data_IF_033206165728
#
_entry.id   IF_033206165728
#
_cell.length_a   1.000
_cell.length_b   1.000
_cell.length_c   1.000
_cell.angle_alpha   90.00
_cell.angle_beta   90.00
_cell.angle_gamma   90.00
#
_symmetry.space_group_name_H-M   'P 1'
#
loop_
_entity.id
_entity.type
_entity.pdbx_description
1 polymer ?
#
# COMPACT_ATOMS: atom_id res chain seq x y z
N UNK A 1 34.79 -18.13 -10.57
CA UNK A 1 34.43 -17.15 -9.87
C UNK A 1 33.41 -17.13 -8.63
N UNK A 2 33.39 -16.60 -8.25
CA UNK A 2 32.87 -16.51 -6.56
C UNK A 2 31.65 -15.92 -7.07
N UNK A 3 30.23 -16.57 -7.12
CA UNK A 3 29.37 -15.94 -6.88
C UNK A 3 28.76 -14.90 -5.99
N UNK A 4 27.62 -14.54 -6.12
CA UNK A 4 27.10 -13.36 -5.26
C UNK A 4 26.86 -14.26 -3.37
N UNK A 5 27.49 -13.98 -2.42
CA UNK A 5 27.13 -15.11 -1.20
C UNK A 5 26.01 -14.54 -0.85
N UNK A 6 25.96 -13.00 -1.16
CA UNK A 6 24.71 -12.82 -0.05
C UNK A 6 24.57 -11.30 -0.69
N UNK A 7 23.07 -10.99 -0.66
CA UNK A 7 22.57 -9.72 -1.56
C UNK A 7 21.59 -8.99 0.13
N UNK A 8 21.93 -7.93 -0.01
CA UNK A 8 21.20 -7.06 1.17
C UNK A 8 20.59 -5.71 -0.37
N UNK A 9 19.35 -5.55 -0.09
CA UNK A 9 18.74 -4.70 -0.79
C UNK A 9 18.69 -3.29 0.68
N UNK A 10 19.46 -2.52 0.17
CA UNK A 10 19.47 -1.20 1.44
C UNK A 10 18.74 -0.11 0.29
N UNK A 11 17.99 -0.18 -0.34
CA UNK A 11 17.31 1.04 -1.14
C UNK A 11 16.76 1.59 -0.12
N UNK A 12 17.29 3.31 -0.29
CA UNK A 12 16.70 4.42 0.31
C UNK A 12 16.76 5.51 -0.70
N UNK A 13 14.89 5.57 -1.18
CA UNK A 13 14.78 7.08 -1.83
C UNK A 13 15.72 8.18 -0.95
N UNK A 14 16.57 9.39 -1.37
CA UNK A 14 17.25 10.61 -0.89
C UNK A 14 16.14 11.36 -0.71
N UNK A 15 15.96 12.04 0.17
CA UNK A 15 15.00 13.24 0.68
C UNK A 15 16.00 14.94 0.51
N UNK A 16 15.47 14.83 -0.86
CA UNK A 16 15.58 16.08 -1.19
C UNK A 16 15.28 17.38 -0.75
N UNK A 17 15.34 18.31 0.27
CA UNK A 17 14.51 19.74 0.95
C UNK A 17 14.14 20.57 -0.01
N UNK A 18 13.09 20.80 -0.90
CA UNK A 18 12.83 21.97 -1.64
C UNK A 18 12.52 23.40 -1.06
N UNK A 19 13.23 24.27 -1.16
CA UNK A 19 13.83 25.53 -0.91
C UNK A 19 15.18 26.23 -1.52
N UNK A 20 14.53 27.64 -1.11
CA UNK A 20 15.97 28.14 -2.13
C UNK A 20 17.55 27.89 -1.95
N UNK A 21 17.51 27.11 -1.05
CA UNK A 21 19.10 26.42 -0.53
C UNK A 21 19.36 25.26 -1.02
N UNK A 22 18.82 25.19 -1.82
CA UNK A 22 19.29 23.47 -2.15
C UNK A 22 20.50 23.70 -2.93
N UNK A 23 21.20 23.24 -1.56
CA UNK A 23 22.99 22.83 -2.16
C UNK A 23 23.00 21.56 -3.03
N UNK A 24 23.62 21.52 -4.55
CA UNK A 24 23.35 20.22 -5.13
C UNK A 24 23.49 18.93 -4.40
N UNK A 25 22.24 17.82 -5.10
CA UNK A 25 22.49 16.60 -4.40
C UNK A 25 23.12 16.00 -3.34
N UNK A 26 22.83 16.28 -2.34
CA UNK A 26 23.90 15.31 -0.62
C UNK A 26 23.14 14.19 -1.16
N UNK A 27 23.12 13.16 -2.14
CA UNK A 27 23.14 11.81 -2.10
C UNK A 27 23.80 11.16 -0.48
N UNK A 28 23.69 10.58 0.02
CA UNK A 28 24.19 9.82 1.37
C UNK A 28 25.38 9.48 1.04
N UNK A 29 26.56 9.82 1.71
CA UNK A 29 27.88 9.18 1.34
C UNK A 29 28.26 7.49 1.36
N UNK A 30 27.17 6.99 1.76
CA UNK A 30 27.40 5.29 1.63
C UNK A 30 26.13 4.60 0.60
N UNK A 31 25.70 5.93 -0.46
CA UNK A 31 25.18 5.69 -1.41
C UNK A 31 26.22 4.92 -2.72
N UNK A 32 25.96 3.40 -2.96
CA UNK A 32 26.99 2.56 -3.65
C UNK A 32 26.44 2.84 -5.35
N UNK A 33 25.09 2.85 -5.51
CA UNK A 33 24.83 3.04 -6.68
C UNK A 33 23.66 3.81 -6.79
N UNK A 34 23.20 4.95 -7.55
CA UNK A 34 21.91 5.65 -7.97
C UNK A 34 21.82 4.37 -8.95
N UNK A 35 19.75 4.53 -8.59
CA UNK A 35 19.34 3.40 -9.77
C UNK A 35 18.07 3.70 -9.52
N UNK A 36 17.55 4.32 -11.19
CA UNK A 36 16.30 4.76 -11.28
C UNK A 36 15.10 4.34 -10.91
N UNK A 37 14.05 4.68 -10.06
CA UNK A 37 12.91 3.22 -10.56
C UNK A 37 12.64 2.88 -11.90
N UNK A 38 12.66 3.55 -12.97
CA UNK A 38 12.46 3.32 -14.43
C UNK A 38 13.61 1.83 -14.44
N UNK A 39 14.74 2.01 -14.53
CA UNK A 39 15.84 1.18 -14.33
C UNK A 39 15.41 -0.27 -13.26
N UNK A 40 14.88 0.55 -12.37
CA UNK A 40 14.53 -1.06 -11.30
C UNK A 40 13.27 -1.65 -11.98
N UNK A 41 12.51 -1.00 -12.51
CA UNK A 41 11.25 -1.92 -13.38
C UNK A 41 11.32 -2.47 -14.07
N UNK A 42 12.25 -1.92 -15.45
CA UNK A 42 12.97 -2.44 -16.48
C UNK A 42 14.36 -3.64 -16.26
N UNK A 43 14.55 -3.80 -15.15
CA UNK A 43 15.38 -4.58 -14.54
C UNK A 43 15.04 -6.15 -13.66
N UNK A 44 13.15 -5.90 -13.52
CA UNK A 44 13.00 -6.42 -12.78
C UNK A 44 13.29 -6.28 -10.95
N UNK A 45 13.75 -5.54 -10.34
CA UNK A 45 14.42 -5.30 -9.39
C UNK A 45 12.72 -5.43 -8.38
N UNK A 46 11.76 -4.50 -9.09
CA UNK A 46 10.53 -3.81 -8.49
C UNK A 46 9.09 -4.27 -9.06
N UNK A 47 7.99 -4.70 -8.65
CA UNK A 47 6.79 -4.94 -9.39
C UNK A 47 6.60 -4.06 -10.59
N UNK A 48 5.68 -4.24 -11.79
CA UNK A 48 5.91 -3.39 -12.61
C UNK A 48 4.08 -3.17 -12.99
N UNK A 49 4.30 -1.75 -12.23
CA UNK A 49 3.08 -0.68 -12.23
C UNK A 49 2.13 -1.34 -13.70
N UNK A 50 0.65 -1.41 -13.39
CA UNK A 50 -0.02 -1.42 -14.68
C UNK A 50 -1.50 -1.34 -14.61
N UNK A 51 -2.60 -0.55 -15.39
CA UNK A 51 -3.91 -0.23 -15.30
C UNK A 51 -4.50 -1.44 -15.85
N UNK A 52 -5.05 -2.01 -15.37
CA UNK A 52 -5.92 -3.14 -15.89
C UNK A 52 -7.56 -2.44 -15.70
N UNK A 53 -7.72 -3.17 -17.04
CA UNK A 53 -9.57 -2.77 -16.93
C UNK A 53 -10.09 -3.94 -17.53
N UNK A 54 -10.96 -4.51 -16.78
CA UNK A 54 -11.10 -5.91 -17.47
C UNK A 54 -12.59 -5.50 -18.81
N UNK A 55 -12.53 -6.06 -19.68
CA UNK A 55 -13.43 -5.59 -20.68
C UNK A 55 -14.92 -6.55 -21.14
N UNK A 56 -15.30 -6.53 -19.74
CA UNK A 56 -16.31 -7.71 -19.47
C UNK A 56 -17.51 -6.93 -19.89
N UNK A 57 -17.84 -5.10 -20.42
CA UNK A 57 -18.68 -4.77 -21.00
C UNK A 57 -18.63 -3.05 -21.87
N UNK A 58 -18.29 -3.40 -22.46
CA UNK A 58 -18.04 -1.97 -23.50
C UNK A 58 -17.51 -0.85 -22.48
N UNK A 59 -16.18 -1.00 -21.86
CA UNK A 59 -15.37 -0.18 -21.83
C UNK A 59 -15.30 0.66 -23.06
N UNK A 60 -15.81 1.83 -22.99
CA UNK A 60 -15.14 3.19 -23.65
C UNK A 60 -13.85 3.30 -23.48
N UNK A 61 -12.83 3.55 -24.61
CA UNK A 61 -11.88 4.18 -24.17
C UNK A 61 -11.14 5.48 -23.21
N UNK A 62 -12.67 6.13 -22.97
CA UNK A 62 -12.68 7.04 -22.57
C UNK A 62 -12.39 6.49 -20.62
N UNK A 63 -12.93 5.42 -20.36
CA UNK A 63 -13.20 5.58 -19.22
C UNK A 63 -11.40 4.86 -18.62
N UNK A 64 -10.90 4.35 -19.79
CA UNK A 64 -9.31 4.20 -18.71
C UNK A 64 -8.65 4.96 -18.89
N UNK A 65 -8.35 6.50 -19.80
CA UNK A 65 -7.98 7.42 -19.56
C UNK A 65 -8.13 8.25 -18.69
N UNK A 66 -9.62 8.43 -18.34
CA UNK A 66 -10.41 8.71 -16.86
C UNK A 66 -9.64 7.99 -15.41
N UNK A 67 -9.48 6.91 -15.65
CA UNK A 67 -9.61 6.25 -13.82
C UNK A 67 -7.67 6.27 -14.33
N UNK A 68 -7.23 6.45 -15.09
CA UNK A 68 -5.48 6.49 -15.06
C UNK A 68 -5.59 8.35 -14.83
N UNK A 69 -6.24 9.26 -15.24
CA UNK A 69 -6.07 10.30 -14.36
C UNK A 69 -7.30 10.87 -13.50
N UNK A 70 -7.66 10.06 -13.20
CA UNK A 70 -9.12 9.86 -11.88
C UNK A 70 -9.26 11.38 -11.09
N UNK A 71 -7.27 12.13 -10.41
CA UNK A 71 -7.74 13.01 -9.63
C UNK A 71 -7.91 14.08 -10.67
N UNK A 72 -7.27 14.22 -11.79
CA UNK A 72 -8.00 15.44 -13.18
C UNK A 72 -9.14 15.80 -13.35
N UNK A 73 -10.10 14.15 -13.67
CA UNK A 73 -11.30 14.55 -14.15
C UNK A 73 -12.16 15.26 -13.64
N UNK A 74 -13.08 15.22 -14.74
CA UNK A 74 -13.60 17.01 -14.36
C UNK A 74 -14.93 16.69 -13.20
N UNK A 75 -15.27 15.39 -13.34
CA UNK A 75 -16.15 14.72 -12.06
C UNK A 75 -15.70 14.76 -10.43
N UNK A 76 -14.44 14.81 -10.86
CA UNK A 76 -13.62 14.25 -9.58
C UNK A 76 -12.80 15.67 -8.80
N UNK A 77 -11.93 16.41 -9.45
CA UNK A 77 -11.21 17.32 -9.28
C UNK A 77 -11.77 18.16 -7.93
N UNK A 78 -12.53 19.01 -8.53
CA UNK A 78 -13.42 20.02 -7.72
C UNK A 78 -14.00 19.43 -6.12
N UNK A 79 -14.88 18.28 -6.55
CA UNK A 79 -15.36 17.37 -5.32
C UNK A 79 -14.49 16.93 -4.44
N UNK A 80 -13.00 16.15 -4.80
CA UNK A 80 -12.07 16.02 -3.50
C UNK A 80 -11.21 16.88 -3.09
N UNK A 81 -11.38 18.12 -3.77
CA UNK A 81 -10.34 19.47 -3.22
C UNK A 81 -11.81 20.41 -2.33
N UNK A 82 -12.70 19.95 -2.43
CA UNK A 82 -13.73 21.21 -1.62
C UNK A 82 -13.69 20.66 -0.22
N UNK A 83 -14.63 21.35 0.88
CA UNK A 83 -14.53 20.77 2.38
C UNK A 83 -15.99 19.84 1.79
N UNK A 84 -16.08 18.93 2.67
CA UNK A 84 -16.64 18.00 2.29
C UNK A 84 -17.10 17.29 4.19
N UNK A 85 -18.54 16.81 4.76
CA UNK A 85 -18.45 15.57 5.76
C UNK A 85 -17.78 14.84 5.32
N UNK A 86 -17.13 13.91 6.17
CA UNK A 86 -17.14 12.64 6.10
C UNK A 86 -18.00 11.25 5.60
N UNK A 87 -19.66 11.79 5.77
CA UNK A 87 -20.14 10.86 5.11
C UNK A 87 -20.71 11.50 3.62
N UNK A 88 -20.68 12.31 2.99
CA UNK A 88 -20.69 12.80 1.59
C UNK A 88 -20.47 12.06 1.19
N UNK A 89 -21.26 11.43 -0.17
CA UNK A 89 -20.44 10.53 -1.07
C UNK A 89 -19.59 11.35 -2.05
N UNK A 90 -18.24 9.82 -1.99
CA UNK A 90 -17.50 10.19 -3.45
C UNK A 90 -17.99 10.35 -4.67
N UNK A 91 -17.70 10.78 -5.58
CA UNK A 91 -18.17 10.75 -7.70
C UNK A 91 -17.89 9.55 -7.78
N UNK A 92 -19.38 9.65 -8.75
CA UNK A 92 -19.39 7.83 -8.85
C UNK A 92 -17.96 7.27 -10.20
N UNK A 93 -17.16 8.11 -10.26
CA UNK A 93 -15.71 7.35 -11.33
C UNK A 93 -14.91 6.77 -10.13
N UNK A 94 -15.33 7.47 -8.57
CA UNK A 94 -13.74 7.14 -7.41
C UNK A 94 -14.86 5.65 -7.15
N UNK A 95 -15.98 5.61 -6.60
CA UNK A 95 -16.57 4.31 -6.51
C UNK A 95 -16.24 3.30 -7.63
N UNK A 96 -17.04 3.90 -8.91
CA UNK A 96 -16.41 2.58 -9.92
C UNK A 96 -14.67 2.13 -9.81
N UNK A 97 -13.73 3.14 -9.99
CA UNK A 97 -12.38 2.79 -9.78
C UNK A 97 -12.58 2.21 -8.84
N UNK A 98 -12.87 2.21 -7.21
CA UNK A 98 -12.51 0.83 -6.19
C UNK A 98 -13.72 -0.10 -6.26
N UNK A 99 -14.53 -0.10 -7.21
CA UNK A 99 -15.48 -1.51 -7.67
C UNK A 99 -14.40 -2.31 -8.21
N UNK A 100 -13.73 -1.91 -9.61
CA UNK A 100 -13.15 -2.24 -10.08
C UNK A 100 -11.67 -2.85 -9.92
N UNK A 101 -10.82 -2.02 -8.65
CA UNK A 101 -9.69 -2.41 -8.06
C UNK A 101 -10.07 -3.43 -6.84
N UNK A 102 -11.11 -3.28 -6.72
CA UNK A 102 -11.41 -4.43 -5.77
C UNK A 102 -11.99 -5.83 -6.26
N UNK A 103 -12.51 -5.77 -7.10
CA UNK A 103 -12.37 -7.11 -7.42
C UNK A 103 -11.20 -7.74 -8.28
N UNK A 104 -10.34 -7.16 -8.53
CA UNK A 104 -8.74 -7.51 -9.12
C UNK A 104 -7.92 -7.95 -7.70
N UNK A 105 -8.60 -7.14 -6.49
CA UNK A 105 -8.20 -7.39 -5.17
C UNK A 105 -8.42 -8.46 -4.88
N UNK A 106 -9.92 -8.55 -4.95
CA UNK A 106 -10.41 -10.23 -4.58
C UNK A 106 -9.98 -11.25 -5.16
N UNK A 107 -9.42 -10.98 -6.83
CA UNK A 107 -8.82 -12.19 -7.31
C UNK A 107 -7.29 -12.60 -6.52
N UNK A 108 -7.13 -11.76 -6.54
CA UNK A 108 -5.33 -11.79 -6.09
C UNK A 108 -5.29 -12.33 -5.12
N UNK A 109 -6.24 -11.82 -3.53
CA UNK A 109 -6.51 -12.60 -2.21
C UNK A 109 -6.59 -13.75 -2.73
N UNK A 110 -7.82 -14.37 -3.08
CA UNK A 110 -8.52 -15.82 -3.64
C UNK A 110 -7.46 -16.61 -4.00
N UNK A 111 -6.42 -16.12 -5.24
CA UNK A 111 -4.95 -16.36 -5.67
C UNK A 111 -3.93 -17.02 -4.63
N UNK A 112 -4.12 -15.65 -3.55
CA UNK A 112 -2.82 -15.74 -2.43
C UNK A 112 -3.44 -17.30 -1.49
N UNK A 113 -4.58 -17.13 -1.26
CA UNK A 113 -5.07 -17.88 -0.49
C UNK A 113 -4.97 -18.86 -0.97
N UNK A 114 -4.96 -19.59 -1.78
CA UNK A 114 -5.23 -20.80 -2.55
C UNK A 114 -3.53 -21.14 -2.74
N UNK A 115 -2.88 -20.42 -2.62
CA UNK A 115 -1.57 -21.06 -2.76
C UNK A 115 -0.65 -20.87 -1.60
N UNK A 116 -1.61 -20.33 -0.67
CA UNK A 116 -1.19 -20.88 0.78
C UNK A 116 -0.37 -19.86 1.72
N UNK A 117 -0.33 -18.37 1.08
CA UNK A 117 -0.03 -17.49 1.96
C UNK A 117 -0.85 -17.16 2.68
N UNK A 118 -0.22 -17.04 4.15
CA UNK A 118 -0.91 -16.27 5.14
C UNK A 118 -1.94 -15.05 5.48
N UNK A 119 -1.09 -14.14 5.00
CA UNK A 119 -1.25 -12.53 4.37
C UNK A 119 -1.63 -12.45 3.46
N UNK A 120 -2.61 -11.68 3.35
CA UNK A 120 -3.32 -10.99 2.22
C UNK A 120 -3.14 -10.24 1.79
N UNK A 121 -3.39 -9.75 0.15
CA UNK A 121 -2.59 -8.64 -0.42
C UNK A 121 -2.87 -7.67 -0.15
N UNK A 122 -2.30 -6.11 -0.03
CA UNK A 122 -2.98 -4.63 0.52
C UNK A 122 -3.21 -3.92 -0.72
N UNK A 123 -4.16 -3.07 -0.60
CA UNK A 123 -4.38 -2.19 -1.54
C UNK A 123 -4.29 -0.75 -1.01
N UNK A 124 -3.77 0.37 -1.54
CA UNK A 124 -3.07 1.55 -1.25
C UNK A 124 -3.90 3.08 -1.45
N UNK A 125 -4.93 3.76 -0.56
CA UNK A 125 -5.13 5.06 -1.49
C UNK A 125 -3.98 6.37 -1.12
N UNK A 126 -3.84 6.84 -1.86
CA UNK A 126 -3.05 8.42 -1.69
C UNK A 126 -4.13 9.52 -1.51
N UNK A 127 -4.61 9.54 -0.69
CA UNK A 127 -5.56 11.19 -0.70
C UNK A 127 -4.82 12.41 -1.08
N UNK A 128 -5.69 13.31 -1.94
CA UNK A 128 -5.06 14.74 -1.53
C UNK A 128 -5.48 15.39 -0.25
N UNK A 129 -6.38 15.41 0.68
CA UNK A 129 -6.46 15.51 1.85
C UNK A 129 -6.79 14.94 2.85
N UNK A 130 -6.79 15.36 4.17
CA UNK A 130 -7.47 14.87 5.45
C UNK A 130 -9.18 14.45 5.27
N UNK A 131 -9.88 15.79 4.72
CA UNK A 131 -11.10 15.51 4.54
C UNK A 131 -11.69 13.95 3.38
N UNK A 132 -10.81 14.35 2.26
CA UNK A 132 -10.54 13.17 1.50
C UNK A 132 -10.80 11.44 1.98
N UNK A 133 -9.55 11.27 2.92
CA UNK A 133 -9.01 10.68 3.29
C UNK A 133 -10.57 9.74 4.51
N UNK A 134 -10.81 10.83 4.83
CA UNK A 134 -11.97 10.24 6.32
C UNK A 134 -13.29 10.19 5.35
N UNK A 135 -13.64 10.68 4.05
CA UNK A 135 -14.58 10.43 3.39
C UNK A 135 -14.31 8.64 2.55
N UNK A 136 -13.45 8.76 2.10
CA UNK A 136 -13.06 6.97 1.41
C UNK A 136 -12.85 5.93 2.39
N UNK A 137 -12.85 6.50 3.79
CA UNK A 137 -12.92 5.60 4.86
C UNK A 137 -14.09 5.15 5.38
N UNK A 138 -14.73 6.75 5.38
CA UNK A 138 -16.21 6.43 5.87
C UNK A 138 -17.19 5.08 4.50
N UNK A 139 -16.75 5.71 3.51
CA UNK A 139 -17.16 4.98 2.01
C UNK A 139 -16.95 3.06 2.29
N UNK A 140 -16.06 2.75 3.01
CA UNK A 140 -15.53 1.43 3.43
C UNK A 140 -16.22 1.30 4.06
N UNK A 141 -16.01 1.49 5.65
CA UNK A 141 -16.44 1.11 6.74
C UNK A 141 -18.43 1.08 7.30
N UNK A 142 -18.96 1.79 6.13
CA UNK A 142 -20.16 2.21 5.68
C UNK A 142 -21.02 1.01 4.48
N UNK A 143 -20.12 0.82 4.14
CA UNK A 143 -20.27 0.02 2.34
C UNK A 143 -20.82 1.16 1.41
N UNK A 144 -20.55 2.35 1.81
CA UNK A 144 -21.64 3.27 1.00
C UNK A 144 -21.23 3.04 -0.86
N UNK A 145 -19.85 2.51 -0.96
CA UNK A 145 -19.41 1.85 -2.34
C UNK A 145 -20.46 1.01 -2.98
N UNK A 146 -21.19 0.07 -2.33
CA UNK A 146 -21.83 -1.02 -2.08
C UNK A 146 -20.72 -2.05 -2.64
N UNK A 147 -19.92 -2.32 -2.30
CA UNK A 147 -18.85 -3.37 -2.56
C UNK A 147 -19.38 -4.42 -1.67
N UNK A 148 -20.34 -4.66 -0.77
CA UNK A 148 -20.40 -6.04 -0.31
C UNK A 148 -21.64 -6.43 -1.50
N UNK A 149 -21.91 -5.74 -2.20
CA UNK A 149 -23.02 -5.76 -3.47
C UNK A 149 -22.13 -6.81 -4.36
N UNK A 150 -20.70 -6.38 -4.31
CA UNK A 150 -20.16 -6.88 -5.64
C UNK A 150 -19.35 -8.19 -4.73
N UNK A 151 -19.45 -8.97 -3.80
CA UNK A 151 -18.70 -9.57 -2.90
C UNK A 151 -17.55 -9.60 -2.66
N UNK A 152 -17.20 -7.99 -2.13
CA UNK A 152 -15.95 -7.32 -1.87
C UNK A 152 -16.05 -6.57 -0.19
N UNK A 153 -16.99 -7.93 0.82
CA UNK A 153 -16.90 -7.04 2.14
C UNK A 153 -16.02 -7.69 2.87
N UNK A 154 -15.07 -7.86 2.52
CA UNK A 154 -13.45 -7.88 3.17
C UNK A 154 -12.71 -6.81 3.04
N UNK A 155 -13.31 -6.20 1.89
CA UNK A 155 -12.26 -4.67 1.95
C UNK A 155 -13.34 -3.57 2.94
N UNK A 156 -14.53 -3.94 3.17
CA UNK A 156 -15.46 -3.76 4.08
C UNK A 156 -15.37 -3.61 5.56
N UNK A 157 -13.60 -4.17 5.96
CA UNK A 157 -13.90 -4.52 7.32
C UNK A 157 -13.45 -3.65 7.99
N UNK A 158 -13.69 -2.84 9.00
CA UNK A 158 -12.97 -1.75 9.21
C UNK A 158 -11.43 -1.62 10.46
N UNK A 159 -11.30 -2.98 10.50
CA UNK A 159 -10.45 -3.42 11.90
C UNK A 159 -9.79 -4.15 10.59
N UNK A 160 -9.36 -4.27 9.28
CA UNK A 160 -9.09 -4.31 8.46
C UNK A 160 -7.92 -3.10 7.39
N UNK A 161 -8.51 -1.87 7.63
CA UNK A 161 -8.82 -0.51 7.09
C UNK A 161 -7.81 -0.16 8.09
N UNK A 162 -6.39 1.02 7.54
CA UNK A 162 -5.81 1.90 8.63
C UNK A 162 -5.86 2.95 7.48
N UNK A 163 -6.16 4.25 8.57
CA UNK A 163 -5.95 5.02 7.87
C UNK A 163 -4.87 6.12 8.66
N UNK A 164 -4.00 6.77 7.71
CA UNK A 164 -3.14 7.44 8.17
C UNK A 164 -3.15 8.88 7.76
N UNK A 165 -3.31 9.62 8.73
CA UNK A 165 -3.22 11.31 9.22
C UNK A 165 -2.01 11.40 8.99
N UNK A 166 -1.49 12.55 8.60
CA UNK A 166 -0.05 13.08 8.80
C UNK A 166 0.34 13.56 9.74
N UNK A 167 -0.92 14.39 10.38
CA UNK A 167 -0.47 14.87 11.39
C UNK A 167 -0.31 14.02 12.87
N UNK A 168 -0.80 12.50 12.76
CA UNK A 168 -1.00 11.40 13.93
C UNK A 168 0.66 11.25 13.92
N UNK A 169 1.07 10.71 12.80
CA UNK A 169 2.39 10.11 12.48
C UNK A 169 3.90 11.42 12.97
N UNK A 170 3.34 12.33 12.53
CA UNK A 170 4.08 13.60 12.83
C UNK A 170 4.59 14.07 14.60
N UNK A 171 3.13 13.59 15.22
CA UNK A 171 3.78 13.39 16.57
C UNK A 171 4.27 12.48 17.09
N UNK A 172 4.01 11.28 16.42
CA UNK A 172 5.01 10.12 17.32
C UNK A 172 6.06 9.89 16.45
N UNK A 173 6.63 10.37 15.59
CA UNK A 173 8.35 10.82 15.08
C UNK A 173 8.58 11.95 15.37
N UNK A 174 8.47 13.09 16.16
CA UNK A 174 8.98 13.94 17.37
C UNK A 174 9.29 13.37 18.13
N UNK A 175 8.47 12.22 18.73
CA UNK A 175 9.06 11.16 20.21
C UNK A 175 10.52 10.37 19.79
N UNK A 176 11.26 10.83 20.94
CA UNK A 176 12.71 9.91 20.67
C UNK A 176 12.72 8.65 21.44
N UNK A 177 11.65 8.44 22.01
CA UNK A 177 11.46 6.90 23.09
C UNK A 177 10.43 6.14 22.57
N UNK A 178 10.65 5.20 21.87
CA UNK A 178 9.48 4.26 21.79
C UNK A 178 8.86 3.83 23.54
N UNK A 179 7.73 3.76 23.27
CA UNK A 179 7.07 3.16 24.06
C UNK A 179 6.72 1.94 24.79
N UNK A 180 7.19 1.35 25.48
CA UNK A 180 6.67 -0.51 25.31
C UNK A 180 5.18 -0.32 25.67
N UNK A 181 4.22 -0.66 24.66
CA UNK A 181 3.04 -1.24 24.30
C UNK A 181 2.90 -2.57 24.65
N UNK A 182 2.60 -2.78 25.61
CA UNK A 182 1.93 -4.65 25.89
C UNK A 182 0.58 -4.49 24.72
N UNK A 183 0.67 -4.91 23.61
CA UNK A 183 -0.53 -5.91 22.70
C UNK A 183 -0.49 -6.40 23.10
N UNK A 184 -1.57 -6.72 24.53
CA UNK A 184 -2.03 -8.28 24.56
C UNK A 184 -2.38 -8.98 23.17
N UNK A 185 -2.23 -9.41 22.81
CA UNK A 185 -2.63 -10.78 21.76
C UNK A 185 -3.71 -11.30 22.68
N UNK A 186 -5.18 -11.32 22.61
CA UNK A 186 -5.91 -12.03 23.15
C UNK A 186 -6.30 -13.29 23.02
N UNK A 187 -5.35 -14.61 23.85
CA UNK A 187 -5.25 -15.96 22.97
C UNK A 187 -6.05 -16.13 23.94
N UNK A 188 -7.66 -16.91 23.44
CA UNK A 188 -8.90 -16.88 24.62
C UNK A 188 -8.30 -18.84 24.94
N UNK A 189 -8.26 -18.40 26.53
CA UNK A 189 -8.87 -19.38 27.34
C UNK A 189 -9.36 -19.10 28.28
N UNK A 190 -10.15 -19.87 28.82
CA UNK A 190 -11.13 -20.10 30.48
C UNK A 190 -11.29 -19.50 31.00
N UNK A 191 -13.15 -18.85 31.18
CA UNK A 191 -14.03 -18.99 31.59
C UNK A 191 -13.40 -18.02 32.92
N UNK A 192 -14.14 -16.64 32.95
CA UNK A 192 -14.72 -16.11 34.39
C UNK A 192 -15.43 -14.67 33.93
N UNK A 193 -16.49 -15.22 34.34
CA UNK A 193 -17.51 -13.64 33.90
C UNK A 193 -16.56 -12.08 34.45
N UNK A 194 -15.79 -11.63 34.21
CA UNK A 194 -16.07 -10.23 33.91
C UNK A 194 -15.66 -9.64 33.18
N UNK A 195 -16.19 -8.44 32.12
CA UNK A 195 -15.62 -8.20 30.68
C UNK A 195 -14.34 -7.66 31.24
N UNK A 196 -13.59 -7.71 30.28
CA UNK A 196 -12.13 -6.45 30.55
C UNK A 196 -12.57 -4.92 30.58
N UNK A 197 -12.57 -4.02 31.31
CA UNK A 197 -12.73 -2.67 31.21
C UNK A 197 -11.72 -1.99 30.26
N UNK A 198 -11.63 -2.00 29.18
CA UNK A 198 -11.05 -1.85 28.12
C UNK A 198 -9.93 -0.12 28.90
N UNK A 199 -8.68 -0.25 28.85
CA UNK A 199 -8.49 0.94 29.42
C UNK A 199 -8.31 1.88 28.22
N UNK A 200 -8.54 2.83 28.28
CA UNK A 200 -8.57 4.09 27.20
C UNK A 200 -7.18 4.02 26.95
N UNK A 201 -6.60 3.85 26.03
CA UNK A 201 -5.27 4.83 25.63
C UNK A 201 -4.82 6.17 25.51
N UNK A 202 -3.75 6.67 26.12
CA UNK A 202 -3.32 7.72 26.03
C UNK A 202 -3.47 8.02 24.48
N UNK A 203 -3.54 9.30 23.88
CA UNK A 203 -3.24 10.16 22.75
C UNK A 203 -1.96 9.24 22.30
N UNK A 204 -0.41 9.20 23.23
CA UNK A 204 0.23 8.81 22.76
C UNK A 204 0.91 7.44 22.43
N UNK A 205 0.30 6.25 23.15
CA UNK A 205 -0.29 5.22 23.07
C UNK A 205 -1.05 4.77 21.91
N UNK A 206 -2.03 5.43 21.73
CA UNK A 206 -2.34 5.07 19.97
C UNK A 206 -1.60 6.15 19.09
N UNK A 207 -0.78 6.66 18.78
CA UNK A 207 0.22 7.00 18.11
C UNK A 207 0.80 6.62 17.88
N UNK A 208 1.77 5.88 18.86
CA UNK A 208 2.73 4.77 18.93
C UNK A 208 2.00 3.61 18.58
N UNK A 209 1.15 3.19 18.94
CA UNK A 209 0.34 1.69 18.20
C UNK A 209 0.36 1.99 16.81
N UNK A 210 -0.22 3.19 16.55
CA UNK A 210 -1.09 3.26 14.91
C UNK A 210 0.85 3.10 14.18
N UNK A 211 1.64 3.55 14.30
CA UNK A 211 3.24 3.75 14.19
C UNK A 211 3.48 2.09 14.13
N UNK A 212 3.18 1.34 14.75
CA UNK A 212 3.88 -0.02 14.84
C UNK A 212 2.68 -0.61 13.68
N UNK A 213 1.56 -0.39 13.82
CA UNK A 213 0.68 -0.96 12.68
C UNK A 213 1.02 -0.61 11.45
N UNK A 214 1.06 0.62 10.86
CA UNK A 214 2.04 1.02 10.08
C UNK A 214 3.11 -0.09 9.47
N UNK A 215 4.32 0.36 9.98
CA UNK A 215 5.63 -0.57 10.20
C UNK A 215 5.65 -1.72 10.05
N UNK A 216 4.18 -2.24 10.34
CA UNK A 216 4.22 -3.92 10.34
C UNK A 216 3.38 -4.73 9.39
N UNK A 217 2.44 -3.57 8.65
CA UNK A 217 1.83 -4.07 7.34
C UNK A 217 1.89 -4.94 6.59
N UNK A 218 1.45 -6.20 6.48
CA UNK A 218 1.81 -7.50 5.93
C UNK A 218 2.66 -8.11 6.63
N UNK A 219 3.22 -7.66 7.86
CA UNK A 219 4.73 -9.22 8.26
C UNK A 219 3.37 -9.88 9.28
N UNK A 220 3.91 -11.18 9.57
CA UNK A 220 3.60 -12.46 9.67
C UNK A 220 3.68 -11.72 11.52
N UNK A 221 2.78 -12.22 12.23
CA UNK A 221 2.78 -12.68 13.85
C UNK A 221 3.14 -10.75 14.56
N UNK A 222 2.89 -9.34 13.83
CA UNK A 222 2.68 -8.32 13.81
C UNK A 222 1.24 -7.87 13.91
N UNK A 223 1.08 -6.67 14.35
CA UNK A 223 -0.35 -5.97 14.60
C UNK A 223 -0.74 -5.52 13.12
N UNK A 224 0.44 -5.06 12.07
CA UNK A 224 -0.29 -4.75 10.99
C UNK A 224 -0.89 -5.91 10.22
N UNK A 225 -0.68 -7.19 10.61
CA UNK A 225 -0.28 -8.54 9.52
C UNK A 225 -1.69 -8.62 8.54
N UNK A 226 -2.60 -8.57 9.13
CA UNK A 226 -4.16 -8.83 8.47
C UNK A 226 -4.83 -7.35 8.12
N UNK A 227 -3.85 -6.23 8.14
CA UNK A 227 -4.35 -5.09 6.90
C UNK A 227 -4.54 -5.25 5.83
N UNK A 228 -5.75 -5.20 5.07
CA UNK A 228 -5.99 -4.89 3.62
C UNK A 228 -6.28 -3.73 3.14
N UNK A 229 -6.51 -2.87 4.02
CA UNK A 229 -6.42 -1.59 2.99
C UNK A 229 -5.59 -0.13 3.65
N UNK A 230 -5.01 0.74 3.49
CA UNK A 230 -4.56 1.65 3.63
C UNK A 230 -4.62 2.81 2.99
N UNK A 231 -5.37 3.80 3.96
CA UNK A 231 -5.59 5.21 3.31
C UNK A 231 -4.86 6.25 3.83
N UNK A 232 -3.88 6.76 2.98
CA UNK A 232 -2.67 7.44 3.21
C UNK A 232 -2.90 9.40 2.63
N UNK A 233 -2.41 10.05 3.74
CA UNK A 233 -2.88 11.78 2.95
C UNK A 233 -0.80 11.74 2.93
N UNK A 234 -0.37 12.20 1.94
CA UNK A 234 0.57 12.87 2.10
C UNK A 234 1.78 11.78 1.44
N UNK A 235 2.40 12.15 1.65
CA UNK A 235 4.29 10.88 1.82
C UNK A 235 3.69 10.04 3.25
N UNK A 236 3.63 8.46 2.78
CA UNK A 236 4.25 7.48 3.85
C UNK A 236 5.38 7.68 4.46
N UNK A 237 5.31 7.83 5.95
CA UNK A 237 6.32 7.84 6.54
C UNK A 237 7.80 6.96 5.85
N UNK A 238 8.92 7.30 6.37
CA UNK A 238 10.08 7.06 6.83
C UNK A 238 10.18 5.82 7.73
N UNK A 239 9.85 4.49 6.90
CA UNK A 239 10.05 2.90 7.31
C UNK A 239 9.06 2.50 7.12
N UNK A 240 7.73 2.84 6.06
CA UNK A 240 6.70 2.38 5.48
C UNK A 240 7.81 1.35 4.56
N UNK A 241 7.16 0.15 4.54
CA UNK A 241 7.76 -1.22 3.75
C UNK A 241 6.70 -2.44 3.63
N UNK A 242 6.19 -2.48 2.76
CA UNK A 242 4.58 -3.70 2.41
C UNK A 242 5.01 -3.94 0.92
N UNK A 243 5.45 -5.23 1.39
CA UNK A 243 5.82 -5.89 -0.18
C UNK A 243 4.61 -6.93 -0.72
N UNK A 244 3.46 -6.68 0.55
CA UNK A 244 1.69 -7.23 0.06
C UNK A 244 0.97 -6.31 -0.57
N UNK A 245 1.75 -5.33 -1.02
CA UNK A 245 0.76 -3.97 -1.76
C UNK A 245 0.56 -4.65 -3.34
N UNK A 246 -0.91 -4.81 -3.91
CA UNK A 246 -1.22 -5.20 -5.12
C UNK A 246 -1.70 -4.50 -6.20
N UNK A 247 -2.27 -3.39 -5.12
CA UNK A 247 -3.53 -2.35 -5.81
C UNK A 247 -3.54 -0.80 -5.40
N UNK A 248 -3.23 0.19 -6.31
CA UNK A 248 -2.94 1.37 -5.85
C UNK A 248 -3.86 2.40 -6.44
N UNK A 249 -4.12 3.56 -5.30
CA UNK A 249 -5.79 4.63 -5.70
C UNK A 249 -4.97 5.87 -6.04
N UNK A 250 -4.27 6.49 -6.66
CA UNK A 250 -3.92 7.86 -6.91
C UNK A 250 -4.83 8.76 -6.93
N UNK A 251 -5.13 9.92 -5.80
CA UNK A 251 -6.08 10.21 -5.16
C UNK A 251 -5.99 12.18 -5.06
N UNK A 252 -3.98 12.31 -5.74
CA UNK A 252 -3.87 13.78 -5.57
C UNK A 252 -3.12 13.71 -7.14
N UNK A 253 -2.56 15.13 -6.92
CA UNK A 253 -1.55 15.61 -7.90
C UNK A 253 -0.25 15.06 -7.75
N UNK A 254 0.32 14.51 -8.66
CA UNK A 254 1.75 14.36 -8.54
C UNK A 254 2.11 14.98 -9.20
N UNK A 255 2.88 16.13 -8.65
CA UNK A 255 3.64 17.12 -9.18
C UNK A 255 4.99 16.75 -10.00
N UNK A 256 5.84 15.63 -9.25
CA UNK A 256 7.69 15.28 -9.49
C UNK A 256 7.35 13.50 -9.42
N UNK A 257 8.47 13.24 -10.08
CA UNK A 257 8.38 12.01 -10.35
C UNK A 257 8.99 11.36 -9.31
N UNK A 258 9.83 12.46 -8.44
CA UNK A 258 10.32 11.90 -6.49
C UNK A 258 8.77 11.45 -6.30
N UNK A 259 7.95 12.20 -5.88
CA UNK A 259 6.84 12.59 -4.99
C UNK A 259 5.99 10.69 -5.51
N UNK A 260 6.40 10.52 -6.84
CA UNK A 260 5.34 8.88 -7.45
C UNK A 260 6.21 8.29 -6.70
N UNK A 261 7.36 8.08 -6.90
CA UNK A 261 8.68 7.35 -6.45
C UNK A 261 8.26 7.29 -5.14
N UNK A 262 8.33 8.11 -3.91
CA UNK A 262 8.11 8.16 -2.39
C UNK A 262 7.05 7.56 -1.90
N UNK A 263 6.28 8.20 -2.87
CA UNK A 263 4.65 7.21 -2.18
C UNK A 263 4.41 5.82 -2.71
N UNK A 264 4.48 5.71 -4.05
CA UNK A 264 4.17 4.12 -4.72
C UNK A 264 5.25 3.59 -4.83
N UNK A 265 6.60 4.10 -4.65
CA UNK A 265 8.22 3.05 -4.98
C UNK A 265 7.84 1.74 -3.79
N UNK A 266 7.71 2.09 -2.65
CA UNK A 266 7.88 1.48 -1.48
C UNK A 266 7.32 0.47 -1.62
N UNK A 267 5.81 0.67 -2.10
CA UNK A 267 4.47 -0.53 -2.40
C UNK A 267 5.10 -1.46 -3.55
N UNK A 268 5.99 -0.78 -4.74
CA UNK A 268 6.20 -1.61 -5.72
C UNK A 268 7.69 -2.47 -5.32
N UNK A 269 7.68 -2.98 -4.11
CA UNK A 269 8.61 -4.00 -3.77
C UNK A 269 8.26 -5.05 -3.97
N UNK A 270 8.73 -6.23 -4.16
CA UNK A 270 8.56 -7.82 -4.59
C UNK A 270 8.27 -8.20 -3.50
N UNK A 271 7.03 -9.46 -3.74
CA UNK A 271 7.03 -10.18 -2.75
C UNK A 271 8.27 -11.20 -2.67
N UNK A 272 8.87 -11.99 -3.49
CA UNK A 272 9.94 -12.58 -3.88
C UNK A 272 10.65 -11.90 -4.68
N UNK A 273 12.07 -12.57 -4.55
CA UNK A 273 13.41 -12.41 -5.34
C UNK A 273 13.64 -13.68 -5.41
N UNK A 274 13.24 -15.04 -5.29
CA UNK A 274 13.35 -16.33 -5.48
C UNK A 274 13.49 -15.87 -7.35
N UNK A 275 14.61 -16.64 -7.78
CA UNK A 275 14.75 -16.93 -9.28
C UNK A 275 13.94 -17.73 -9.31
N UNK A 276 13.05 -18.43 -11.15
CA UNK A 276 12.72 -19.37 -11.78
C UNK A 276 13.80 -20.44 -12.04
N UNK A 277 12.91 -21.28 -13.08
CA UNK A 277 13.91 -22.42 -13.77
C UNK A 277 14.81 -22.03 -14.62
N UNK A 278 14.80 -20.83 -14.87
CA UNK A 278 15.10 -20.36 -16.14
C UNK A 278 16.39 -19.22 -15.88
N UNK A 279 16.38 -19.12 -14.44
CA UNK A 279 17.22 -18.10 -13.58
C UNK A 279 17.40 -16.76 -13.42
N UNK A 280 16.29 -16.56 -13.77
CA UNK A 280 15.27 -14.71 -14.13
C UNK A 280 14.30 -14.89 -12.58
N UNK A 281 14.22 -13.37 -12.56
CA UNK A 281 12.95 -13.54 -11.54
C UNK A 281 11.79 -13.54 -12.15
N UNK A 282 10.53 -14.14 -11.96
CA UNK A 282 9.34 -14.00 -12.10
C UNK A 282 8.65 -12.87 -12.23
N UNK A 283 8.17 -12.28 -13.40
CA UNK A 283 7.27 -11.03 -13.42
C UNK A 283 6.24 -10.52 -11.95
N UNK A 284 6.25 -9.55 -10.90
CA UNK A 284 5.26 -8.98 -10.45
C UNK A 284 4.48 -8.07 -10.90
N UNK A 285 3.62 -7.80 -10.61
CA UNK A 285 2.70 -6.29 -10.69
C UNK A 285 2.08 -5.35 -10.17
N UNK A 286 1.53 -3.94 -10.39
CA UNK A 286 1.18 -3.71 -9.12
C UNK A 286 -0.20 -2.66 -10.07
N UNK A 287 -1.73 -3.29 -9.56
CA UNK A 287 -2.63 -2.60 -10.48
C UNK A 287 -2.64 -1.12 -9.86
N UNK A 288 -2.82 0.29 -11.09
CA UNK A 288 -2.63 1.23 -10.36
C UNK A 288 -3.73 1.93 -11.19
N UNK A 289 -4.52 2.86 -10.47
CA UNK A 289 -5.10 4.12 -11.23
C UNK A 289 -4.63 5.32 -10.29
N UNK A 290 -5.07 6.35 -11.55
CA UNK A 290 -4.51 8.02 -10.76
C UNK A 290 -3.24 7.98 -10.42
N UNK A 291 -2.19 7.49 -10.50
CA UNK A 291 -0.79 7.17 -10.88
C UNK A 291 -0.22 7.73 -11.96
N UNK A 292 0.11 8.68 -12.69
CA UNK A 292 0.84 8.82 -13.81
C UNK A 292 2.30 8.39 -13.91
N UNK A 293 2.96 7.22 -14.34
CA UNK A 293 3.81 7.03 -14.57
C UNK A 293 3.96 7.02 -15.75
N UNK A 294 5.08 8.27 -16.14
CA UNK A 294 5.46 8.95 -17.48
C UNK A 294 5.72 7.94 -17.85
N UNK A 295 6.83 6.68 -17.85
CA UNK A 295 7.40 5.79 -18.18
C UNK A 295 6.72 4.29 -18.28
N UNK A 296 5.53 4.33 -18.32
CA UNK A 296 5.02 3.00 -18.23
C UNK A 296 4.96 2.41 -19.65
N UNK A 297 5.84 0.78 -19.76
CA UNK A 297 5.60 0.97 -21.08
C UNK A 297 4.25 0.19 -21.43
N UNK A 298 3.50 0.82 -22.34
CA UNK A 298 2.35 1.11 -23.02
C UNK A 298 2.42 -0.82 -23.11
N UNK A 299 2.31 -1.32 -22.53
CA UNK A 299 2.12 -2.90 -22.74
C UNK A 299 0.65 -2.88 -23.86
N UNK A 300 0.87 -2.89 -24.50
CA UNK A 300 -0.03 -2.91 -25.98
C UNK A 300 -0.31 -4.35 -26.03
N UNK A 301 -1.53 -4.68 -25.37
CA UNK A 301 -1.48 -6.51 -25.44
C UNK A 301 -1.37 -7.13 -24.18
N UNK A 302 -1.62 -7.78 -23.15
CA UNK A 302 -3.02 -9.05 -23.92
C UNK A 302 -3.64 -9.00 -22.58
N UNK A 303 -5.22 -9.47 -23.10
CA UNK A 303 -6.37 -10.06 -22.14
C UNK A 303 -5.56 -11.03 -21.81
N UNK A 304 -4.10 -11.75 -20.94
CA UNK A 304 -3.44 -12.79 -20.57
C UNK A 304 -4.27 -12.64 -19.27
N UNK A 305 -3.95 -14.13 -18.60
CA UNK A 305 -4.64 -14.14 -17.30
C UNK A 305 -3.92 -13.47 -16.55
N UNK A 306 -4.23 -13.06 -15.30
CA UNK A 306 -3.23 -12.35 -14.34
C UNK A 306 -2.31 -13.53 -13.67
N UNK A 307 -1.11 -12.51 -14.06
CA UNK A 307 0.18 -13.48 -13.55
C UNK A 307 0.06 -14.58 -12.00
N UNK A 308 0.76 -15.91 -11.91
CA UNK A 308 0.54 -16.42 -10.93
C UNK A 308 1.09 -15.76 -9.91
N UNK A 309 0.43 -15.64 -8.26
CA UNK A 309 0.74 -15.62 -6.94
C UNK A 309 2.42 -15.90 -6.73
N UNK A 310 3.19 -15.14 -6.36
CA UNK A 310 4.62 -15.94 -6.10
C UNK A 310 4.22 -16.96 -5.08
N UNK A 311 4.60 -17.47 -4.88
CA UNK A 311 5.17 -18.63 -3.87
C UNK A 311 4.98 -18.17 -2.59
N UNK A 312 4.19 -18.82 -1.52
CA UNK A 312 4.28 -18.80 -0.23
C UNK A 312 5.94 -18.68 0.43
N UNK A 313 6.09 -17.72 1.30
CA UNK A 313 7.71 -17.96 1.91
C UNK A 313 7.37 -18.72 3.18
N UNK A 314 8.56 -19.07 3.62
CA UNK A 314 8.69 -20.28 4.89
C UNK A 314 9.70 -18.70 5.57
N UNK A 315 9.45 -17.93 6.78
CA UNK A 315 9.78 -17.31 7.85
C UNK A 315 11.15 -18.49 8.67
N UNK A 316 11.93 -17.90 8.16
CA UNK A 316 13.14 -18.04 8.85
C UNK A 316 13.76 -16.98 10.35
N UNK A 317 13.68 -17.70 11.23
CA UNK A 317 13.90 -16.77 12.19
C UNK A 317 14.67 -17.49 13.41
N UNK A 318 15.52 -16.41 14.08
CA UNK A 318 16.13 -17.10 15.12
C UNK A 318 15.45 -17.72 16.21
N UNK A 319 15.69 -18.29 16.43
CA UNK A 319 14.84 -19.25 17.79
C UNK A 319 15.26 -18.66 19.44
N UNK A 320 14.67 -17.41 19.90
CA UNK A 320 15.09 -16.86 21.51
C UNK A 320 15.68 -18.00 22.16
N UNK A 321 15.16 -19.42 22.55
CA UNK A 321 15.24 -20.25 23.15
C UNK A 321 17.07 -20.71 23.08
N UNK A 322 17.34 -20.77 22.05
CA UNK A 322 18.52 -21.13 21.20
C UNK A 322 19.53 -19.85 21.18
N UNK A 323 19.34 -18.39 21.45
CA UNK A 323 20.09 -17.39 21.60
C UNK A 323 21.00 -17.75 22.65
N UNK A 324 22.40 -17.85 22.91
CA UNK A 324 23.17 -18.27 23.82
C UNK A 324 23.66 -17.06 24.32
#
# INVERSE_FOLDING_TARGET
MRGILRCFDLSATPFAPSGKKATEEALYPWIVSDFGLNDAIESGLVKTPRVVIRDDGKVDANLRSRLYHIYMDDTVKDDINRKAEESEPLPDLIKNAYLLLGKDWQAAKDAWEKAGHKIPPVMITVANTTLTSARIKYSFDHDAFLLSVAGLDDLCTPEKTLQIDSGILNKAEAETQPLDIDVEVVEGNGEDEEAPKEKKLTQKQQAEKLRLIVDTVGRIGQPGEQIQNVISVGMLSEGWDAKTVTHIMGLRAFSSQLLCEQVVGRGLRRTSYDVGADGLFEPEYVNIFGVPFTFLPHEGGSDGPPPPPPPPKTRIEPVKEKAL
#
